data_IF_370011892713
#
_entry.id   IF_370011892713
#
_cell.length_a   1.000
_cell.length_b   1.000
_cell.length_c   1.000
_cell.angle_alpha   90.00
_cell.angle_beta   90.00
_cell.angle_gamma   90.00
#
_symmetry.space_group_name_H-M   'P 1'
#
loop_
_entity.id
_entity.type
_entity.pdbx_description
1 polymer ?
#
# COMPACT_ATOMS: atom_id res chain seq x y z
N UNK A 1 20.18 12.10 44.71
CA UNK A 1 19.98 10.77 43.62
C UNK A 1 18.72 10.96 43.02
N UNK A 2 19.08 11.45 41.81
CA UNK A 2 17.99 11.37 40.91
C UNK A 2 17.53 10.09 40.59
N UNK A 3 16.27 9.90 40.74
CA UNK A 3 15.60 8.48 40.70
C UNK A 3 14.69 8.17 39.28
N UNK A 4 15.86 7.23 38.05
CA UNK A 4 15.16 6.69 37.35
C UNK A 4 14.03 5.45 37.34
N UNK A 5 13.35 5.55 36.82
CA UNK A 5 12.08 4.82 37.10
C UNK A 5 12.57 3.93 36.15
N UNK A 6 12.33 2.42 36.50
CA UNK A 6 12.49 1.22 35.71
C UNK A 6 11.50 1.00 34.75
N UNK A 7 12.32 0.20 33.50
CA UNK A 7 12.01 -0.28 32.68
C UNK A 7 10.62 -0.11 32.41
N UNK A 8 10.47 -0.85 33.15
CA UNK A 8 9.22 -1.75 33.53
C UNK A 8 7.89 -0.95 34.36
N UNK A 9 8.44 -0.13 34.90
CA UNK A 9 7.36 0.98 35.15
C UNK A 9 6.99 2.38 34.32
N UNK A 10 7.90 2.54 32.99
CA UNK A 10 8.13 3.08 32.03
C UNK A 10 6.40 2.97 31.06
N UNK A 11 5.41 3.70 31.11
CA UNK A 11 4.73 2.99 30.34
C UNK A 11 5.30 3.19 28.64
N UNK A 12 5.52 1.93 27.97
CA UNK A 12 5.21 1.59 26.89
C UNK A 12 4.35 1.25 26.24
N UNK A 13 4.04 1.98 24.51
CA UNK A 13 3.32 1.75 23.69
C UNK A 13 3.77 0.75 23.28
N UNK A 14 2.65 -0.28 23.55
CA UNK A 14 3.18 -1.69 22.38
C UNK A 14 3.23 -1.72 20.84
N UNK A 15 4.13 -1.73 20.48
CA UNK A 15 3.86 -1.51 18.79
C UNK A 15 3.29 -2.84 18.29
N UNK A 16 1.69 -2.60 17.91
CA UNK A 16 0.64 -3.43 17.25
C UNK A 16 1.36 -3.44 15.83
N UNK A 17 0.92 -4.56 15.61
CA UNK A 17 0.99 -5.08 14.02
C UNK A 17 -0.60 -4.13 13.38
N UNK A 18 -1.12 -4.13 14.05
CA UNK A 18 -2.54 -3.69 13.74
C UNK A 18 -3.51 -2.97 14.70
N UNK A 19 -4.09 -1.82 14.95
CA UNK A 19 -4.61 -1.26 15.56
C UNK A 19 -5.69 -1.40 15.54
N UNK A 20 -6.89 -0.88 16.54
CA UNK A 20 -8.18 -1.57 16.17
C UNK A 20 -8.77 -0.60 15.33
N UNK A 21 -8.26 0.82 14.83
CA UNK A 21 -9.02 1.30 13.91
C UNK A 21 -8.49 0.67 12.34
N UNK A 22 -8.00 -0.46 12.54
CA UNK A 22 -7.43 -1.18 10.77
C UNK A 22 -5.81 -0.29 11.02
N UNK A 23 -5.09 0.64 11.66
CA UNK A 23 -4.20 1.39 10.85
C UNK A 23 -3.21 0.51 11.11
N UNK A 24 -1.96 0.19 10.08
CA UNK A 24 -0.86 -0.70 10.42
C UNK A 24 0.26 0.44 10.20
N UNK A 25 0.93 0.75 11.08
CA UNK A 25 2.40 1.59 11.04
C UNK A 25 3.40 0.81 9.49
N UNK A 26 3.75 2.07 9.04
CA UNK A 26 4.76 1.19 7.63
C UNK A 26 6.06 1.15 8.68
N UNK A 27 6.68 0.30 8.22
CA UNK A 27 7.72 -0.62 8.68
C UNK A 27 9.09 -0.62 8.10
N UNK A 28 9.08 0.48 6.85
CA UNK A 28 10.24 0.62 5.85
C UNK A 28 9.87 2.13 5.68
N UNK A 29 11.06 2.82 6.02
CA UNK A 29 11.43 4.57 5.78
C UNK A 29 11.40 4.74 4.11
N UNK A 30 11.52 5.67 3.70
CA UNK A 30 11.18 6.29 1.92
C UNK A 30 12.85 5.74 0.91
N UNK A 31 13.21 5.66 2.20
CA UNK A 31 14.60 5.55 1.62
C UNK A 31 15.11 4.12 2.05
N UNK A 32 15.29 3.31 2.57
CA UNK A 32 14.94 1.67 2.51
C UNK A 32 13.90 1.40 1.17
N UNK A 33 12.87 1.72 1.06
CA UNK A 33 11.98 1.38 0.11
C UNK A 33 12.57 1.39 -1.73
N UNK A 34 13.16 2.81 -1.30
CA UNK A 34 13.55 2.86 -2.74
C UNK A 34 15.12 2.16 -2.92
N UNK A 35 15.68 2.15 -2.20
CA UNK A 35 17.12 1.52 -2.08
C UNK A 35 16.70 -0.04 -2.88
N UNK A 36 15.52 -1.02 -1.89
CA UNK A 36 15.47 -2.15 -1.52
C UNK A 36 14.26 -2.44 -3.15
N UNK A 37 13.49 -1.64 -3.03
CA UNK A 37 11.80 -1.94 -3.84
C UNK A 37 12.21 -1.22 -5.40
N UNK A 38 13.06 -0.09 -5.45
CA UNK A 38 12.99 0.83 -6.34
C UNK A 38 12.16 1.62 -6.55
N UNK A 39 11.09 1.65 -6.06
CA UNK A 39 9.88 2.57 -5.43
C UNK A 39 9.68 2.19 -3.79
N UNK A 40 8.55 3.96 -3.59
CA UNK A 40 8.01 3.53 -2.49
C UNK A 40 6.35 4.29 -2.49
N UNK A 41 5.68 3.84 -1.29
CA UNK A 41 4.49 4.03 -1.69
C UNK A 41 4.08 4.64 -0.07
N UNK A 42 3.83 6.26 -0.66
CA UNK A 42 3.57 6.96 1.05
C UNK A 42 2.35 6.90 1.11
N UNK A 43 1.88 6.94 2.33
CA UNK A 43 0.41 7.32 3.45
C UNK A 43 -0.40 8.13 3.12
N UNK A 44 -1.29 8.06 3.23
CA UNK A 44 -2.33 9.39 2.65
C UNK A 44 -2.74 9.70 3.89
N UNK A 45 -3.19 11.11 3.93
CA UNK A 45 -3.42 12.15 5.03
C UNK A 45 -4.34 11.23 6.33
N UNK A 46 -4.58 10.59 5.99
CA UNK A 46 -5.69 9.47 6.98
C UNK A 46 -4.99 8.52 7.56
N UNK A 47 -3.65 8.41 7.11
CA UNK A 47 -2.42 7.14 7.45
C UNK A 47 -2.71 5.57 6.84
N UNK A 48 -3.65 5.60 6.53
CA UNK A 48 -3.80 4.32 5.39
C UNK A 48 -3.44 4.50 3.91
N UNK A 49 -2.93 3.34 3.30
CA UNK A 49 -2.37 3.16 2.04
C UNK A 49 -3.90 3.98 1.32
N UNK A 50 -2.72 4.39 0.10
CA UNK A 50 -3.58 5.35 -0.72
C UNK A 50 -4.05 4.11 -1.54
N UNK A 51 -4.59 2.98 -1.77
CA UNK A 51 -4.95 2.45 -2.46
C UNK A 51 -6.97 2.41 -2.67
N UNK A 52 -7.40 2.96 -3.84
CA UNK A 52 -8.81 3.26 -3.85
C UNK A 52 -9.40 2.57 -4.80
N UNK A 53 -10.68 2.20 -4.36
CA UNK A 53 -11.79 1.37 -5.08
C UNK A 53 -12.92 2.61 -6.24
N UNK A 54 -12.72 2.19 -7.05
CA UNK A 54 -13.34 3.54 -8.09
C UNK A 54 -14.56 2.67 -8.86
N UNK A 55 -15.66 3.56 -9.25
CA UNK A 55 -16.70 2.40 -9.62
C UNK A 55 -16.77 3.40 -10.84
N UNK A 56 -16.66 3.05 -12.20
CA UNK A 56 -17.43 3.88 -13.10
C UNK A 56 -18.68 3.48 -13.67
N UNK A 57 -19.76 4.02 -13.67
CA UNK A 57 -20.91 3.80 -14.02
C UNK A 57 -21.33 4.12 -15.47
N UNK A 58 -21.55 3.23 -16.54
CA UNK A 58 -22.02 3.56 -17.76
C UNK A 58 -23.72 2.96 -17.87
N UNK A 59 -24.34 3.23 -18.99
CA UNK A 59 -25.31 3.09 -19.31
C UNK A 59 -25.68 1.54 -19.83
N UNK A 60 -24.35 0.77 -19.60
CA UNK A 60 -24.72 -0.71 -20.28
C UNK A 60 -23.66 -1.19 -18.88
N UNK A 61 -22.71 -0.96 -18.72
CA UNK A 61 -22.06 -1.80 -17.32
C UNK A 61 -21.83 -0.99 -16.55
N UNK A 62 -21.41 -1.47 -15.24
CA UNK A 62 -20.56 -1.03 -13.86
C UNK A 62 -19.14 -1.44 -13.74
N UNK A 63 -18.25 -0.87 -14.25
CA UNK A 63 -16.89 -1.07 -14.31
C UNK A 63 -15.93 -0.50 -12.39
N UNK A 64 -15.33 -1.68 -12.07
CA UNK A 64 -14.87 -1.47 -10.73
C UNK A 64 -13.14 -0.96 -11.04
N UNK A 65 -12.20 -0.07 -10.55
CA UNK A 65 -10.55 0.27 -10.79
C UNK A 65 -10.21 0.56 -9.35
N UNK A 66 -9.67 -0.23 -8.97
CA UNK A 66 -8.01 0.04 -8.36
C UNK A 66 -7.47 0.68 -8.54
N UNK A 67 -7.25 2.22 -8.31
CA UNK A 67 -6.07 3.23 -7.81
C UNK A 67 -5.17 3.12 -6.79
N UNK A 68 -3.73 2.92 -7.29
CA UNK A 68 -3.30 2.76 -6.79
C UNK A 68 -1.85 4.47 -6.55
N UNK A 69 -2.30 5.42 -5.63
CA UNK A 69 -1.84 6.70 -5.33
C UNK A 69 -0.50 6.92 -4.65
N UNK A 70 0.07 8.19 -5.04
CA UNK A 70 1.53 8.75 -3.92
C UNK A 70 2.37 7.51 -4.15
N UNK A 71 2.79 6.91 -5.50
CA UNK A 71 3.87 6.09 -5.83
C UNK A 71 4.88 7.08 -6.61
N UNK A 72 6.19 6.80 -5.68
CA UNK A 72 7.21 7.94 -6.05
C UNK A 72 8.34 6.63 -6.18
N UNK A 73 9.12 7.00 -6.98
CA UNK A 73 9.94 6.12 -7.83
C UNK A 73 9.81 5.28 -8.85
N UNK A 74 10.02 4.26 -9.38
CA UNK A 74 9.80 3.45 -10.22
C UNK A 74 8.68 2.85 -10.41
N UNK A 75 7.66 3.29 -11.16
CA UNK A 75 6.34 3.02 -11.01
C UNK A 75 5.73 1.41 -11.78
N UNK A 76 6.78 1.24 -12.67
CA UNK A 76 6.72 0.20 -13.70
C UNK A 76 7.22 -0.85 -13.07
N UNK A 77 8.16 -1.03 -12.34
CA UNK A 77 8.47 -2.24 -10.73
C UNK A 77 7.35 -2.46 -9.97
N UNK A 78 6.83 -1.30 -9.54
CA UNK A 78 5.27 -1.59 -8.87
C UNK A 78 4.92 -2.34 -9.47
N UNK A 79 4.12 -2.17 -10.77
CA UNK A 79 3.78 -2.47 -11.80
C UNK A 79 3.74 -3.85 -11.87
N UNK A 80 4.86 -4.08 -11.92
CA UNK A 80 5.34 -5.62 -12.22
C UNK A 80 5.35 -6.73 -10.89
N UNK A 81 5.88 -5.91 -10.19
CA UNK A 81 5.68 -6.86 -8.74
C UNK A 81 4.08 -6.62 -8.27
N UNK A 82 2.76 -6.01 -8.57
CA UNK A 82 2.01 -6.35 -8.51
C UNK A 82 1.25 -7.45 -9.39
N UNK A 83 1.80 -7.01 -10.61
CA UNK A 83 1.36 -8.03 -11.82
C UNK A 83 1.57 -9.37 -11.49
N UNK A 84 3.09 -9.51 -10.87
CA UNK A 84 3.26 -10.92 -10.54
C UNK A 84 2.42 -11.55 -9.31
N UNK A 85 1.98 -10.95 -8.57
CA UNK A 85 1.81 -11.02 -7.09
C UNK A 85 -0.15 -11.74 -7.42
N UNK A 86 -0.88 -10.67 -7.97
CA UNK A 86 -2.23 -10.79 -8.88
C UNK A 86 -1.89 -12.27 -9.67
N UNK A 87 -1.41 -12.79 -10.96
CA UNK A 87 -0.96 -13.84 -11.65
C UNK A 87 -0.72 -14.97 -10.67
N UNK A 88 -0.08 -14.37 -9.45
CA UNK A 88 0.08 -16.02 -8.15
C UNK A 88 -1.30 -16.50 -7.75
N UNK A 89 -2.03 -15.41 -7.48
CA UNK A 89 -3.39 -16.02 -6.57
C UNK A 89 -4.40 -16.61 -7.77
N UNK A 90 -4.92 -15.36 -9.07
CA UNK A 90 -5.81 -15.98 -9.49
C UNK A 90 -5.23 -16.43 -11.14
N UNK A 91 -4.24 -16.73 -11.06
CA UNK A 91 -3.53 -17.37 -12.20
C UNK A 91 -4.01 -17.20 -13.44
N UNK A 92 -4.16 -15.55 -13.65
CA UNK A 92 -4.62 -14.76 -14.79
C UNK A 92 -3.88 -13.22 -14.88
N UNK A 93 -3.92 -13.24 -16.20
CA UNK A 93 -3.35 -11.50 -15.90
C UNK A 93 -4.59 -10.50 -16.02
N UNK A 94 -4.20 -9.20 -15.75
CA UNK A 94 -5.14 -8.24 -15.34
C UNK A 94 -4.96 -6.98 -15.93
N UNK A 95 -5.59 -6.33 -16.60
CA UNK A 95 -5.50 -5.02 -17.15
C UNK A 95 -4.94 -4.05 -16.46
N UNK A 96 -3.99 -3.03 -16.50
CA UNK A 96 -3.27 -2.12 -15.41
C UNK A 96 -2.49 -0.84 -16.82
N UNK A 97 -2.96 0.01 -15.95
CA UNK A 97 -2.30 1.64 -16.65
C UNK A 97 -1.62 2.33 -15.45
N UNK A 98 -0.11 2.77 -16.32
CA UNK A 98 0.64 3.28 -15.18
C UNK A 98 0.56 4.67 -15.41
N UNK A 99 0.31 5.51 -15.00
CA UNK A 99 0.56 7.00 -14.66
C UNK A 99 1.47 7.82 -14.27
N UNK A 100 2.61 8.05 -14.97
CA UNK A 100 3.62 9.08 -14.26
C UNK A 100 3.61 10.35 -14.10
N UNK A 101 2.80 10.95 -15.16
CA UNK A 101 2.24 12.72 -14.17
C UNK A 101 1.29 12.25 -13.00
N UNK A 102 0.43 11.57 -12.94
CA UNK A 102 -0.22 11.08 -11.65
C UNK A 102 0.23 10.26 -10.33
N UNK A 103 1.48 9.91 -10.80
CA UNK A 103 2.29 8.98 -10.00
C UNK A 103 1.25 7.76 -9.63
N UNK A 104 0.69 7.13 -10.21
CA UNK A 104 -0.29 6.32 -10.07
C UNK A 104 -0.40 5.06 -10.85
N UNK A 105 -0.93 4.16 -10.55
CA UNK A 105 -0.94 2.65 -11.15
C UNK A 105 -2.08 2.39 -11.35
N UNK A 106 -3.11 1.55 -11.80
CA UNK A 106 -4.64 1.83 -12.19
C UNK A 106 -4.58 0.44 -12.73
N UNK A 107 -5.58 -0.34 -11.92
CA UNK A 107 -6.06 -1.85 -12.26
C UNK A 107 -7.55 -1.81 -12.27
N UNK A 108 -7.64 -3.05 -13.24
CA UNK A 108 -9.12 -2.73 -14.24
C UNK A 108 -9.70 -3.93 -13.36
N UNK A 109 -9.99 -4.11 -12.29
CA UNK A 109 -10.91 -5.05 -11.16
C UNK A 109 -10.98 -4.31 -9.75
N UNK A 110 -11.35 -4.75 -9.13
CA UNK A 110 -11.85 -4.98 -7.50
C UNK A 110 -10.85 -5.64 -6.98
N UNK A 111 -9.38 -4.88 -6.69
CA UNK A 111 -8.60 -5.95 -5.76
C UNK A 111 -7.86 -4.76 -4.89
N UNK A 112 -8.51 -3.64 -4.22
CA UNK A 112 -8.20 -3.23 -3.16
C UNK A 112 -7.62 -3.90 -2.09
N UNK A 113 -8.63 -4.68 -1.60
CA UNK A 113 -7.44 -5.79 -0.45
C UNK A 113 -6.84 -6.05 -0.77
N UNK A 114 -6.46 -6.69 -1.51
CA UNK A 114 -5.25 -7.25 -2.05
C UNK A 114 -3.90 -6.86 -2.39
N UNK A 115 -4.45 -5.71 -3.01
CA UNK A 115 -2.62 -4.78 -3.13
C UNK A 115 -2.92 -4.47 -1.82
N UNK A 116 -3.40 -3.84 -1.00
CA UNK A 116 -3.33 -3.07 0.40
C UNK A 116 -2.44 -4.26 0.90
N UNK A 117 -2.92 -5.74 1.08
CA UNK A 117 -2.21 -7.05 1.73
C UNK A 117 -0.61 -7.24 1.28
N UNK A 118 -0.50 -6.81 0.22
CA UNK A 118 0.65 -6.80 -1.09
C UNK A 118 1.68 -5.79 -0.14
N UNK A 119 1.04 -4.44 -0.21
CA UNK A 119 2.14 -3.56 0.17
C UNK A 119 2.02 -3.20 1.92
N UNK A 120 1.28 -3.87 2.55
CA UNK A 120 1.65 -4.30 3.91
C UNK A 120 2.72 -4.89 4.14
N UNK A 121 2.43 -6.25 3.25
CA UNK A 121 3.68 -7.36 2.85
C UNK A 121 5.51 -6.31 3.03
N UNK A 122 5.30 -5.96 1.74
CA UNK A 122 6.45 -5.35 1.74
C UNK A 122 6.78 -4.15 2.61
N UNK A 123 6.39 -3.71 3.58
CA UNK A 123 6.33 -3.25 5.35
C UNK A 123 5.74 -1.35 5.07
N UNK A 124 5.55 -0.87 3.64
CA UNK A 124 4.57 0.24 3.18
C UNK A 124 3.56 0.64 3.77
#
# INVERSE_FOLDING_TARGET
MERLLPAALIPSIPKLDRYPSGYQPAKISAEEAVEKYQYYVSRANSHLLPVYLKTISSDLEEEMHTDIKKVEGNLYQLRKDIDEFLFQRYKQEFISQVSELQQMVKYKGDFQDEIKEFLYSKGF
#
